data_IF_278691151782
#
_entry.id   IF_278691151782
#
_cell.length_a   1.000
_cell.length_b   1.000
_cell.length_c   1.000
_cell.angle_alpha   90.00
_cell.angle_beta   90.00
_cell.angle_gamma   90.00
#
_symmetry.space_group_name_H-M   'P 1'
#
loop_
_entity.id
_entity.type
_entity.pdbx_description
1 polymer ?
#
# COMPACT_ATOMS: atom_id res chain seq x y z
N UNK A 1 43.26 -20.28 16.32
CA UNK A 1 43.83 -20.73 15.19
C UNK A 1 43.18 -22.01 15.00
N UNK A 2 43.15 -23.20 15.29
CA UNK A 2 42.59 -24.60 14.47
C UNK A 2 41.30 -24.53 14.21
N UNK A 3 40.56 -24.10 14.96
CA UNK A 3 38.81 -23.85 14.36
C UNK A 3 38.57 -22.77 13.34
N UNK A 4 39.41 -22.14 13.20
CA UNK A 4 39.29 -20.94 12.00
C UNK A 4 39.70 -22.15 11.18
N UNK A 5 40.32 -22.78 10.86
CA UNK A 5 41.34 -23.22 9.61
C UNK A 5 40.21 -24.44 9.69
N UNK A 6 39.81 -24.98 10.03
CA UNK A 6 38.73 -26.20 9.94
C UNK A 6 37.67 -25.95 9.07
N UNK A 7 37.04 -24.81 9.80
CA UNK A 7 35.89 -24.10 9.12
C UNK A 7 36.18 -23.37 7.68
N UNK A 8 37.50 -22.62 7.55
CA UNK A 8 37.82 -22.80 6.00
C UNK A 8 38.05 -24.42 5.28
N UNK A 9 38.51 -25.08 5.81
CA UNK A 9 39.14 -26.17 5.06
C UNK A 9 37.24 -26.71 4.65
N UNK A 10 36.65 -26.48 5.49
CA UNK A 10 35.03 -27.03 4.98
C UNK A 10 34.37 -26.13 4.45
N UNK A 11 34.40 -24.88 4.18
CA UNK A 11 34.43 -24.07 3.24
C UNK A 11 34.60 -23.59 2.26
N UNK A 12 35.72 -24.46 1.80
CA UNK A 12 36.43 -24.34 0.67
C UNK A 12 36.52 -25.97 0.25
N UNK A 13 36.33 -27.04 1.27
CA UNK A 13 35.71 -28.79 0.36
C UNK A 13 34.31 -27.96 0.12
N UNK A 14 33.75 -27.59 0.60
CA UNK A 14 31.92 -27.41 -0.09
C UNK A 14 32.11 -26.70 -1.48
N UNK A 15 32.96 -25.44 -1.57
CA UNK A 15 33.06 -24.74 -2.56
C UNK A 15 33.70 -25.52 -4.03
N UNK A 16 35.17 -26.24 -3.47
CA UNK A 16 35.49 -27.62 -4.84
C UNK A 16 33.76 -28.75 -4.63
N UNK A 17 32.81 -28.89 -3.94
CA UNK A 17 31.86 -29.75 -3.90
C UNK A 17 31.11 -29.12 -5.06
N UNK A 18 31.34 -27.87 -4.95
CA UNK A 18 29.84 -27.29 -5.60
C UNK A 18 30.04 -27.22 -7.29
N UNK A 19 31.68 -27.20 -7.65
CA UNK A 19 32.08 -27.19 -9.04
C UNK A 19 32.04 -28.98 -9.39
N UNK A 20 32.30 -29.88 -8.47
CA UNK A 20 31.93 -31.10 -8.90
C UNK A 20 30.60 -31.74 -8.70
N UNK A 21 29.53 -31.17 -8.62
CA UNK A 21 28.25 -31.27 -8.12
C UNK A 21 27.64 -30.70 -9.66
N UNK A 22 27.82 -30.02 -10.36
CA UNK A 22 27.42 -29.46 -11.69
C UNK A 22 27.49 -30.12 -12.34
N UNK A 23 28.62 -30.86 -12.66
CA UNK A 23 29.09 -31.32 -14.07
C UNK A 23 28.95 -33.16 -13.62
N UNK A 24 28.13 -33.72 -14.74
CA UNK A 24 28.49 -35.35 -14.71
C UNK A 24 30.09 -35.80 -14.88
N UNK A 25 30.11 -36.89 -14.35
CA UNK A 25 31.53 -37.60 -13.66
C UNK A 25 32.24 -37.93 -15.42
N UNK A 26 31.16 -37.94 -16.25
CA UNK A 26 31.80 -38.95 -17.90
C UNK A 26 32.06 -37.10 -18.87
N UNK A 27 31.38 -36.03 -18.11
CA UNK A 27 32.18 -34.45 -19.32
C UNK A 27 33.04 -34.15 -18.67
N UNK A 28 33.52 -34.90 -17.23
CA UNK A 28 34.94 -34.31 -16.64
C UNK A 28 35.98 -34.61 -17.07
N UNK A 29 35.88 -36.14 -17.89
CA UNK A 29 37.19 -36.80 -18.45
C UNK A 29 37.06 -36.91 -19.84
N UNK A 30 36.07 -36.16 -20.30
CA UNK A 30 36.22 -36.00 -22.02
C UNK A 30 36.38 -34.72 -22.78
N UNK A 31 36.21 -33.96 -21.97
CA UNK A 31 36.58 -32.25 -22.52
C UNK A 31 37.49 -31.89 -21.62
N UNK A 32 38.58 -31.25 -22.65
CA UNK A 32 39.26 -30.34 -21.87
C UNK A 32 39.07 -28.64 -20.70
N UNK A 33 39.73 -28.14 -19.95
CA UNK A 33 39.04 -27.24 -18.96
C UNK A 33 38.21 -26.36 -19.31
N UNK A 34 39.42 -25.79 -20.74
CA UNK A 34 38.43 -24.30 -21.14
C UNK A 34 37.32 -24.86 -21.91
N UNK A 35 36.95 -25.76 -22.40
CA UNK A 35 35.25 -26.61 -22.70
C UNK A 35 34.76 -26.32 -21.95
N UNK A 36 35.03 -26.82 -20.73
CA UNK A 36 34.70 -26.99 -19.36
C UNK A 36 34.05 -25.59 -18.75
N UNK A 37 34.46 -24.80 -18.61
CA UNK A 37 34.65 -23.73 -18.44
C UNK A 37 33.20 -22.82 -19.44
N UNK A 38 33.36 -23.00 -20.83
CA UNK A 38 32.25 -22.84 -21.85
C UNK A 38 30.83 -23.13 -21.02
N UNK A 39 31.07 -24.56 -21.18
CA UNK A 39 29.14 -25.41 -20.59
C UNK A 39 29.55 -24.38 -18.87
N UNK A 40 29.96 -24.68 -18.28
CA UNK A 40 29.34 -23.73 -17.21
C UNK A 40 29.01 -22.30 -16.92
N UNK A 41 29.42 -21.56 -17.65
CA UNK A 41 29.42 -20.46 -18.49
C UNK A 41 27.29 -20.70 -18.69
N UNK A 42 26.98 -21.27 -19.19
CA UNK A 42 25.63 -21.95 -19.65
C UNK A 42 24.87 -22.26 -18.64
N UNK A 43 25.69 -23.17 -17.63
CA UNK A 43 25.24 -23.75 -16.50
C UNK A 43 24.54 -23.20 -15.64
N UNK A 44 25.48 -21.48 -15.24
CA UNK A 44 25.15 -20.73 -14.46
C UNK A 44 23.78 -20.00 -14.63
N UNK A 45 23.21 -19.93 -16.00
CA UNK A 45 21.73 -19.88 -16.46
C UNK A 45 20.84 -20.77 -16.43
N UNK A 46 20.68 -21.78 -16.72
CA UNK A 46 19.78 -22.50 -16.65
C UNK A 46 20.64 -24.20 -15.97
N UNK A 47 19.90 -24.57 -15.57
CA UNK A 47 20.32 -26.06 -15.35
C UNK A 47 20.36 -27.51 -16.05
N UNK A 48 21.62 -27.62 -16.73
CA UNK A 48 22.31 -29.04 -17.28
C UNK A 48 21.75 -30.20 -17.12
N UNK A 49 21.20 -31.10 -18.01
CA UNK A 49 21.02 -32.11 -18.10
C UNK A 49 22.31 -32.93 -18.85
N UNK A 50 22.78 -34.03 -18.32
CA UNK A 50 23.96 -34.60 -18.82
C UNK A 50 23.94 -34.42 -20.61
N UNK A 51 22.90 -35.15 -21.25
CA UNK A 51 22.96 -34.88 -22.29
C UNK A 51 23.09 -33.97 -23.45
N UNK A 52 23.01 -32.29 -22.52
CA UNK A 52 22.40 -30.80 -23.06
C UNK A 52 24.39 -30.52 -22.52
N UNK A 53 24.43 -30.63 -21.12
CA UNK A 53 26.47 -30.54 -21.25
C UNK A 53 27.25 -31.38 -22.34
N UNK A 54 26.64 -32.84 -22.36
CA UNK A 54 27.85 -33.36 -23.45
C UNK A 54 27.60 -32.58 -25.00
N UNK A 55 26.15 -32.38 -25.21
CA UNK A 55 25.96 -31.43 -27.02
C UNK A 55 26.81 -30.42 -26.70
N UNK A 56 26.71 -29.62 -25.84
CA UNK A 56 27.35 -28.36 -25.66
C UNK A 56 28.72 -28.69 -25.40
N UNK A 57 29.80 -29.32 -24.81
CA UNK A 57 31.21 -30.29 -25.00
C UNK A 57 31.18 -30.39 -26.60
N UNK A 58 30.99 -31.25 -27.19
CA UNK A 58 31.09 -31.58 -28.77
C UNK A 58 30.88 -30.18 -29.14
N UNK A 59 29.97 -29.15 -29.25
CA UNK A 59 29.78 -28.17 -30.16
C UNK A 59 30.93 -27.26 -29.90
N UNK A 60 31.46 -26.96 -28.36
CA UNK A 60 32.37 -26.15 -28.23
C UNK A 60 34.06 -26.48 -28.76
N UNK A 61 33.90 -28.10 -28.26
CA UNK A 61 34.93 -28.54 -29.63
C UNK A 61 35.43 -28.38 -30.84
N UNK A 62 33.97 -28.27 -31.63
CA UNK A 62 34.52 -28.43 -32.86
C UNK A 62 34.42 -26.70 -33.24
N UNK A 63 33.63 -25.99 -32.55
CA UNK A 63 34.15 -24.89 -32.58
C UNK A 63 35.88 -23.90 -32.37
N UNK A 64 36.73 -24.79 -30.91
CA UNK A 64 37.69 -24.90 -31.29
C UNK A 64 38.51 -25.49 -32.16
N UNK A 65 38.13 -26.64 -32.71
CA UNK A 65 38.81 -26.92 -33.50
C UNK A 65 38.89 -26.07 -35.05
N UNK A 66 38.03 -25.35 -35.63
CA UNK A 66 37.26 -24.76 -36.58
C UNK A 66 38.35 -23.55 -36.33
N UNK A 67 38.48 -22.44 -34.94
CA UNK A 67 39.36 -21.80 -34.83
C UNK A 67 41.00 -22.13 -34.84
N UNK A 68 41.20 -22.94 -34.52
CA UNK A 68 43.01 -23.74 -34.57
C UNK A 68 42.59 -23.57 -36.29
N UNK A 69 41.91 -24.42 -37.13
CA UNK A 69 42.19 -24.27 -38.35
C UNK A 69 42.16 -22.80 -39.15
N UNK A 70 41.04 -22.20 -38.69
CA UNK A 70 41.52 -20.60 -39.51
C UNK A 70 42.87 -20.02 -38.72
N UNK A 71 43.40 -20.04 -37.72
CA UNK A 71 44.22 -19.65 -37.26
C UNK A 71 45.64 -20.18 -37.70
N UNK A 72 45.83 -20.83 -38.31
CA UNK A 72 46.56 -21.77 -38.86
C UNK A 72 46.55 -21.56 -40.76
N UNK A 73 45.64 -21.22 -41.22
CA UNK A 73 45.14 -20.05 -42.39
C UNK A 73 45.97 -19.12 -42.43
N UNK A 74 46.10 -18.37 -41.48
CA UNK A 74 46.44 -16.89 -41.39
C UNK A 74 45.50 -16.21 -41.37
N UNK A 75 44.30 -16.34 -40.84
CA UNK A 75 43.23 -15.56 -40.47
C UNK A 75 43.22 -14.63 -38.97
N UNK A 76 42.75 -13.27 -39.15
CA UNK A 76 43.32 -12.10 -38.51
C UNK A 76 42.42 -12.94 -37.17
N UNK A 77 43.01 -12.80 -35.91
CA UNK A 77 42.65 -13.04 -34.83
C UNK A 77 41.30 -12.35 -34.11
N UNK A 78 40.54 -11.25 -34.52
CA UNK A 78 39.49 -10.61 -34.63
C UNK A 78 38.52 -11.59 -35.24
N UNK A 79 38.67 -12.18 -36.12
CA UNK A 79 37.87 -13.23 -36.77
C UNK A 79 38.00 -14.52 -36.27
N UNK A 80 39.10 -15.10 -35.83
CA UNK A 80 39.10 -16.52 -34.88
C UNK A 80 38.38 -16.39 -33.51
N UNK A 81 38.48 -15.10 -32.99
CA UNK A 81 37.28 -14.93 -31.89
C UNK A 81 36.11 -14.95 -32.16
N UNK A 82 35.58 -14.63 -33.70
CA UNK A 82 34.28 -15.45 -33.71
C UNK A 82 33.60 -16.59 -33.69
N UNK A 83 34.90 -17.27 -33.84
CA UNK A 83 33.92 -18.90 -33.95
C UNK A 83 33.45 -19.33 -32.41
N UNK A 84 34.05 -18.43 -31.46
CA UNK A 84 33.99 -18.81 -29.80
C UNK A 84 32.46 -18.60 -29.54
N UNK A 85 31.93 -17.28 -30.49
CA UNK A 85 31.02 -16.28 -30.12
C UNK A 85 29.76 -17.28 -30.23
N UNK A 86 28.80 -17.76 -29.08
CA UNK A 86 27.68 -18.30 -29.13
C UNK A 86 26.46 -17.73 -29.47
N UNK A 87 26.03 -17.59 -30.70
CA UNK A 87 24.49 -17.53 -30.63
C UNK A 87 23.56 -18.14 -30.60
N UNK A 88 22.75 -16.96 -29.89
CA UNK A 88 21.35 -18.18 -29.02
C UNK A 88 20.32 -19.22 -30.23
N UNK A 89 20.70 -18.77 -31.55
CA UNK A 89 20.23 -19.95 -32.39
C UNK A 89 20.42 -21.82 -32.35
N UNK A 90 22.22 -21.27 -31.86
CA UNK A 90 22.78 -22.39 -31.70
C UNK A 90 22.77 -22.84 -30.74
N UNK A 91 22.11 -22.51 -29.31
CA UNK A 91 21.57 -22.80 -28.00
C UNK A 91 20.66 -23.92 -27.96
N UNK A 92 19.55 -22.96 -28.95
CA UNK A 92 18.18 -23.48 -28.90
C UNK A 92 17.96 -24.68 -29.85
N UNK A 93 19.05 -25.01 -30.40
CA UNK A 93 19.52 -26.37 -31.06
C UNK A 93 20.04 -27.22 -30.25
N UNK A 94 20.86 -27.03 -29.42
CA UNK A 94 21.70 -27.64 -28.56
C UNK A 94 21.24 -28.32 -27.44
N UNK A 95 20.42 -27.18 -26.50
CA UNK A 95 19.61 -27.48 -25.27
C UNK A 95 18.25 -28.13 -25.65
N UNK A 96 17.65 -28.73 -24.75
CA UNK A 96 16.14 -28.93 -24.41
C UNK A 96 15.17 -27.67 -24.94
N UNK A 97 14.08 -27.88 -24.84
CA UNK A 97 13.22 -26.89 -25.25
C UNK A 97 13.15 -26.18 -23.73
N UNK A 98 12.81 -26.67 -22.77
CA UNK A 98 12.97 -26.48 -21.66
C UNK A 98 14.08 -26.21 -20.86
N UNK A 99 15.29 -26.42 -20.97
CA UNK A 99 16.55 -25.67 -20.33
C UNK A 99 16.83 -24.52 -21.52
N UNK A 100 16.64 -24.44 -22.93
CA UNK A 100 16.41 -23.04 -23.57
C UNK A 100 15.65 -21.71 -23.18
N UNK A 101 14.26 -22.50 -22.47
CA UNK A 101 13.33 -21.71 -22.40
C UNK A 101 13.96 -20.85 -20.58
N UNK A 102 14.25 -21.54 -19.77
CA UNK A 102 14.74 -21.41 -18.13
C UNK A 102 16.40 -20.21 -18.62
N UNK A 103 16.72 -20.79 -19.93
CA UNK A 103 18.31 -19.97 -19.79
C UNK A 103 17.57 -18.89 -21.14
N UNK A 104 16.76 -18.45 -21.50
CA UNK A 104 16.51 -16.98 -22.24
C UNK A 104 15.67 -16.27 -21.08
N UNK A 105 15.07 -16.80 -20.28
CA UNK A 105 14.53 -15.95 -19.04
C UNK A 105 15.49 -15.47 -18.09
N UNK A 106 16.95 -16.21 -17.76
CA UNK A 106 17.94 -15.53 -17.41
C UNK A 106 18.73 -14.74 -18.11
N UNK A 107 18.78 -14.50 -19.20
CA UNK A 107 20.31 -13.76 -20.16
C UNK A 107 18.89 -12.42 -20.63
N UNK A 108 17.40 -12.61 -20.50
CA UNK A 108 16.85 -11.45 -21.14
C UNK A 108 16.15 -10.80 -20.42
N UNK A 109 15.61 -11.26 -19.31
CA UNK A 109 14.88 -10.94 -18.06
C UNK A 109 13.53 -11.52 -18.18
N UNK A 110 12.56 -11.31 -17.24
CA UNK A 110 10.87 -11.20 -17.37
C UNK A 110 10.47 -10.36 -18.31
N UNK A 111 10.81 -9.16 -18.97
CA UNK A 111 10.60 -7.99 -19.66
C UNK A 111 11.12 -8.08 -21.21
N UNK A 112 12.23 -8.90 -21.06
CA UNK A 112 12.96 -9.20 -22.62
C UNK A 112 12.42 -10.91 -23.04
N UNK A 113 11.64 -11.55 -22.41
CA UNK A 113 10.55 -12.31 -22.88
C UNK A 113 8.97 -12.69 -23.21
N UNK A 114 8.79 -13.43 -24.46
CA UNK A 114 7.24 -13.60 -24.19
C UNK A 114 6.71 -14.13 -22.50
N UNK A 115 5.58 -13.68 -22.55
CA UNK A 115 4.91 -14.28 -20.90
C UNK A 115 5.03 -15.51 -20.66
N UNK A 116 4.67 -16.09 -22.34
CA UNK A 116 4.44 -17.49 -22.10
C UNK A 116 5.51 -18.21 -21.14
N UNK A 117 6.70 -17.98 -21.47
CA UNK A 117 7.57 -18.19 -21.14
C UNK A 117 7.59 -18.52 -19.75
N UNK A 118 7.44 -17.40 -19.36
CA UNK A 118 7.43 -17.59 -17.79
C UNK A 118 5.50 -18.24 -17.00
N UNK A 119 4.52 -18.42 -17.64
CA UNK A 119 3.76 -19.73 -17.45
C UNK A 119 4.39 -20.76 -17.90
N UNK A 120 5.66 -21.15 -18.64
CA UNK A 120 6.43 -22.22 -18.50
C UNK A 120 7.54 -22.37 -17.60
N UNK A 121 7.94 -21.49 -16.72
CA UNK A 121 8.66 -21.55 -15.37
C UNK A 121 7.80 -22.18 -14.24
N UNK A 122 6.50 -21.42 -14.60
CA UNK A 122 5.36 -21.77 -13.68
C UNK A 122 4.87 -23.10 -13.81
N UNK A 123 4.94 -24.12 -14.54
CA UNK A 123 4.85 -25.37 -15.39
C UNK A 123 4.19 -26.31 -13.88
N UNK A 124 5.25 -26.59 -13.12
CA UNK A 124 5.09 -27.51 -11.87
C UNK A 124 3.50 -26.68 -11.13
N UNK A 125 3.84 -25.76 -10.47
CA UNK A 125 2.53 -25.27 -10.05
C UNK A 125 1.17 -24.71 -10.54
N UNK A 126 1.20 -24.47 -11.74
CA UNK A 126 0.00 -24.72 -12.55
C UNK A 126 -0.02 -25.94 -13.10
N UNK A 127 0.49 -26.89 -12.41
CA UNK A 127 0.03 -28.25 -12.91
C UNK A 127 -0.17 -28.57 -14.59
N UNK A 128 0.80 -27.57 -15.48
CA UNK A 128 1.31 -27.80 -16.76
C UNK A 128 1.11 -29.38 -17.42
N UNK A 129 0.08 -29.91 -18.59
CA UNK A 129 0.97 -31.02 -19.25
C UNK A 129 2.33 -30.69 -20.00
N UNK A 130 2.63 -31.78 -20.51
CA UNK A 130 3.75 -31.35 -21.06
C UNK A 130 3.60 -31.02 -22.74
N UNK A 131 2.47 -31.86 -23.16
CA UNK A 131 1.82 -30.62 -24.76
C UNK A 131 1.17 -29.47 -24.13
N UNK A 132 1.08 -28.87 -23.21
CA UNK A 132 0.82 -27.71 -22.83
C UNK A 132 2.54 -27.03 -23.24
N UNK A 133 3.08 -27.27 -22.01
CA UNK A 133 4.23 -26.53 -21.90
C UNK A 133 5.11 -26.46 -23.00
N UNK A 134 4.72 -27.39 -23.92
CA UNK A 134 5.59 -27.45 -25.34
C UNK A 134 4.98 -26.56 -26.46
N UNK A 135 3.83 -26.82 -26.26
CA UNK A 135 3.23 -25.98 -27.10
C UNK A 135 3.47 -24.46 -26.52
N UNK A 136 3.60 -24.16 -25.14
CA UNK A 136 3.65 -22.62 -25.27
C UNK A 136 5.07 -22.25 -25.39
N UNK A 137 6.22 -23.15 -25.42
CA UNK A 137 7.41 -22.80 -26.31
C UNK A 137 7.30 -22.66 -27.14
N UNK A 138 6.80 -23.72 -28.24
CA UNK A 138 6.72 -23.47 -29.56
C UNK A 138 6.22 -21.42 -29.78
N UNK A 139 4.83 -21.31 -29.24
CA UNK A 139 4.25 -20.24 -29.60
C UNK A 139 4.60 -18.96 -28.71
N UNK A 140 5.90 -19.34 -28.17
CA UNK A 140 6.59 -18.32 -27.08
C UNK A 140 7.91 -17.79 -28.62
N UNK A 141 8.63 -18.91 -28.80
CA UNK A 141 9.47 -18.66 -30.02
C UNK A 141 9.04 -17.61 -31.39
N UNK A 142 7.57 -17.89 -31.67
CA UNK A 142 6.98 -17.15 -32.63
C UNK A 142 6.43 -16.06 -32.38
N UNK A 143 6.27 -15.82 -31.40
CA UNK A 143 5.47 -14.33 -31.03
C UNK A 143 7.14 -13.51 -31.03
N UNK A 144 7.87 -13.82 -30.25
CA UNK A 144 9.38 -13.17 -29.67
C UNK A 144 9.64 -12.89 -31.20
N UNK A 145 9.64 -13.81 -32.36
CA UNK A 145 10.40 -13.82 -33.73
C UNK A 145 9.80 -12.18 -34.17
N UNK A 146 8.49 -11.99 -34.06
CA UNK A 146 7.34 -11.23 -34.59
C UNK A 146 7.43 -9.91 -33.86
N UNK A 147 7.97 -10.02 -32.69
CA UNK A 147 7.77 -8.76 -31.46
C UNK A 147 8.42 -7.59 -32.06
N UNK A 148 7.73 -6.59 -31.60
CA UNK A 148 7.91 -5.41 -32.38
C UNK A 148 7.91 -4.86 -33.57
N UNK A 149 7.24 -5.56 -34.37
CA UNK A 149 6.59 -5.32 -35.50
C UNK A 149 5.51 -4.38 -35.63
N UNK A 150 5.57 -3.02 -36.46
CA UNK A 150 4.51 -2.08 -35.93
C UNK A 150 3.17 -2.94 -36.45
N UNK A 151 2.52 -2.33 -35.42
CA UNK A 151 0.66 -3.13 -34.96
C UNK A 151 0.48 -4.57 -34.16
N UNK A 152 2.01 -4.89 -33.76
CA UNK A 152 1.56 -6.35 -33.40
C UNK A 152 1.74 -5.93 -31.93
N UNK A 153 0.12 -5.99 -31.42
CA UNK A 153 -0.28 -6.15 -30.26
C UNK A 153 0.32 -7.76 -29.23
N UNK A 154 1.14 -7.55 -28.87
CA UNK A 154 1.94 -8.90 -28.02
C UNK A 154 1.00 -9.51 -27.33
N UNK A 155 1.28 -8.40 -26.01
CA UNK A 155 0.09 -8.46 -25.28
C UNK A 155 -1.30 -9.39 -25.37
N UNK A 156 -1.95 -9.12 -26.32
CA UNK A 156 -3.13 -9.38 -26.31
C UNK A 156 -2.95 -11.31 -26.98
N UNK A 157 -2.20 -11.21 -27.98
CA UNK A 157 -1.86 -12.05 -28.99
C UNK A 157 -1.38 -13.70 -28.05
N UNK A 158 -0.43 -13.39 -26.87
CA UNK A 158 -0.18 -13.89 -25.85
C UNK A 158 -1.13 -14.04 -25.04
N UNK A 159 -1.81 -13.43 -24.60
CA UNK A 159 -3.41 -13.77 -23.80
C UNK A 159 -3.93 -14.87 -24.30
N UNK A 160 -4.69 -14.23 -25.89
CA UNK A 160 -5.42 -15.26 -26.51
C UNK A 160 -5.15 -16.80 -26.85
N UNK A 161 -3.27 -16.87 -26.67
CA UNK A 161 -2.85 -17.69 -26.44
C UNK A 161 -2.92 -18.76 -25.65
N UNK A 162 -2.78 -17.86 -24.25
CA UNK A 162 -2.70 -19.00 -23.00
C UNK A 162 -4.02 -18.78 -22.99
N UNK A 163 -5.47 -18.37 -23.32
CA UNK A 163 -6.80 -18.57 -22.94
C UNK A 163 -6.88 -20.18 -23.86
N UNK A 164 -6.25 -20.08 -25.20
CA UNK A 164 -6.75 -21.28 -26.02
C UNK A 164 -6.38 -22.73 -25.68
N UNK A 165 -4.71 -22.42 -24.83
CA UNK A 165 -4.13 -23.53 -24.48
C UNK A 165 -4.54 -24.22 -23.15
N UNK A 166 -4.30 -23.10 -22.20
CA UNK A 166 -5.17 -23.39 -20.68
C UNK A 166 -6.42 -22.78 -20.94
N UNK A 167 -7.58 -23.54 -19.52
CA UNK A 167 -8.51 -23.17 -19.37
C UNK A 167 -8.36 -21.55 -18.35
N UNK A 168 -9.29 -20.99 -18.44
CA UNK A 168 -9.26 -19.93 -17.62
C UNK A 168 -8.51 -20.08 -16.29
N UNK A 169 -9.18 -20.57 -15.62
CA UNK A 169 -8.95 -21.07 -14.01
C UNK A 169 -7.41 -21.33 -14.03
N UNK A 170 -6.58 -21.54 -14.56
CA UNK A 170 -5.32 -22.07 -14.88
C UNK A 170 -4.84 -20.60 -15.38
N UNK A 171 -4.95 -20.05 -15.99
CA UNK A 171 -4.32 -19.09 -16.61
C UNK A 171 -4.51 -17.75 -15.84
N UNK A 172 -5.84 -17.67 -14.99
CA UNK A 172 -5.91 -16.64 -13.69
C UNK A 172 -5.30 -17.00 -13.04
N UNK A 173 -4.85 -18.55 -12.03
CA UNK A 173 -3.89 -19.26 -11.14
C UNK A 173 -2.26 -18.42 -11.48
N UNK A 174 -1.90 -18.12 -13.04
CA UNK A 174 -0.77 -17.65 -13.52
C UNK A 174 -0.20 -16.27 -13.04
N UNK A 175 -1.24 -15.45 -12.88
CA UNK A 175 -1.69 -14.01 -12.63
C UNK A 175 -1.41 -13.94 -10.96
N UNK A 176 -1.88 -14.94 -10.25
CA UNK A 176 -1.89 -15.11 -8.73
C UNK A 176 -0.20 -15.28 -8.82
N UNK A 177 0.05 -16.65 -8.96
CA UNK A 177 1.54 -16.85 -8.80
C UNK A 177 2.62 -15.60 -8.87
N UNK A 178 2.83 -15.12 -10.39
CA UNK A 178 2.92 -13.58 -10.99
C UNK A 178 3.24 -12.59 -9.63
N UNK A 179 1.63 -12.38 -9.17
CA UNK A 179 1.05 -11.21 -8.88
C UNK A 179 1.74 -11.40 -6.94
N UNK A 180 2.33 -12.39 -6.47
CA UNK A 180 1.62 -13.00 -5.09
C UNK A 180 3.18 -12.18 -3.88
N UNK A 181 3.96 -11.51 -4.29
CA UNK A 181 5.16 -10.94 -3.99
C UNK A 181 4.75 -9.17 -3.85
N UNK A 182 4.01 -8.64 -4.56
CA UNK A 182 3.72 -7.55 -5.17
C UNK A 182 2.37 -7.18 -4.45
N UNK A 183 1.72 -8.93 -3.76
CA UNK A 183 0.50 -8.32 -3.44
C UNK A 183 0.98 -8.39 -1.86
N UNK A 184 1.94 -9.32 -1.45
CA UNK A 184 2.03 -8.94 -0.23
C UNK A 184 2.88 -8.00 0.27
N UNK A 185 3.78 -7.51 -0.71
CA UNK A 185 4.24 -5.77 -0.38
C UNK A 185 3.60 -5.31 -0.27
N UNK A 186 2.32 -5.18 -1.03
CA UNK A 186 1.09 -4.06 -0.30
C UNK A 186 0.14 -4.55 0.69
N UNK A 187 -0.01 -5.07 0.64
CA UNK A 187 -0.45 -5.94 2.15
C UNK A 187 0.57 -5.46 3.39
N UNK A 188 1.56 -5.32 3.47
CA UNK A 188 2.82 -4.95 4.37
C UNK A 188 2.25 -3.14 4.65
N UNK A 189 2.20 -2.69 3.70
CA UNK A 189 1.94 -1.34 3.01
C UNK A 189 1.09 -0.74 4.01
N UNK A 190 0.15 -1.83 3.31
CA UNK A 190 -1.20 -0.96 4.17
C UNK A 190 -1.68 -1.27 5.77
N UNK A 191 -0.62 -2.15 6.14
CA UNK A 191 -0.78 -2.84 7.65
C UNK A 191 0.31 -1.60 8.19
N UNK A 192 1.04 -1.30 7.71
CA UNK A 192 1.92 -0.10 8.18
C UNK A 192 1.01 1.46 8.55
N UNK A 193 0.10 1.43 7.35
CA UNK A 193 -0.78 2.65 7.21
C UNK A 193 -1.42 2.67 8.86
N UNK A 194 -2.21 1.08 8.72
CA UNK A 194 -3.44 0.94 9.78
C UNK A 194 -2.41 0.99 11.50
N UNK A 195 -1.32 0.54 11.52
CA UNK A 195 -0.77 0.85 12.53
C UNK A 195 -0.20 2.20 13.14
N UNK A 196 -0.33 2.95 11.87
CA UNK A 196 0.03 4.80 12.05
C UNK A 196 -1.49 5.35 12.61
N UNK A 197 -2.05 4.60 11.94
CA UNK A 197 -3.58 5.49 12.81
C UNK A 197 -4.04 4.66 13.64
N UNK A 198 -3.61 3.32 14.06
CA UNK A 198 -3.76 2.87 15.32
C UNK A 198 -4.95 2.21 15.06
N UNK A 199 -5.85 1.89 13.82
CA UNK A 199 -6.35 0.78 13.75
C UNK A 199 -6.14 -0.47 14.07
N UNK A 200 -4.53 -0.98 13.75
CA UNK A 200 -4.17 -2.28 14.56
C UNK A 200 -3.21 -1.56 15.91
N UNK A 201 -3.98 -1.59 17.17
CA UNK A 201 -3.41 -1.53 18.60
C UNK A 201 -2.69 -2.90 18.70
N UNK A 202 -2.87 -4.17 18.46
CA UNK A 202 -2.49 -5.79 19.01
C UNK A 202 -1.74 -6.17 17.37
N UNK A 203 -1.13 -6.62 18.06
CA UNK A 203 -0.27 -8.16 17.06
C UNK A 203 -1.11 -8.81 16.78
N UNK A 204 -1.97 -9.43 17.29
CA UNK A 204 -3.55 -10.30 16.95
C UNK A 204 -4.16 -9.41 15.55
N UNK A 205 -4.54 -8.47 15.62
CA UNK A 205 -5.26 -7.87 14.74
C UNK A 205 -4.46 -7.38 13.47
N UNK A 206 -3.37 -7.47 13.58
CA UNK A 206 -2.46 -7.64 12.27
C UNK A 206 -2.09 -8.43 11.66
N UNK A 207 -2.17 -9.62 12.35
CA UNK A 207 -2.16 -11.28 11.77
C UNK A 207 -3.74 -11.54 11.21
N UNK A 208 -4.81 -10.72 11.83
CA UNK A 208 -6.06 -11.59 11.67
C UNK A 208 -6.29 -10.35 10.02
N UNK A 209 -6.10 -9.30 10.04
CA UNK A 209 -6.07 -8.49 8.87
C UNK A 209 -5.28 -8.88 7.91
N UNK A 210 -4.14 -9.46 8.01
CA UNK A 210 -3.43 -9.41 6.74
C UNK A 210 -3.51 -10.70 6.07
N UNK A 211 -3.63 -11.49 6.06
CA UNK A 211 -4.66 -13.08 5.24
C UNK A 211 -5.96 -12.36 4.04
N UNK A 212 -7.05 -11.32 5.22
CA UNK A 212 -7.91 -10.83 4.20
C UNK A 212 -7.84 -9.92 3.04
N UNK A 213 -6.46 -8.99 3.43
CA UNK A 213 -6.22 -7.93 2.61
C UNK A 213 -5.17 -8.16 1.83
N UNK A 214 -4.24 -9.58 2.15
CA UNK A 214 -3.43 -10.23 0.96
C UNK A 214 -4.24 -10.87 0.04
N UNK A 215 -5.44 -11.38 0.60
CA UNK A 215 -6.34 -12.45 -0.81
C UNK A 215 -7.06 -11.11 -1.02
N UNK A 216 -7.03 -10.03 -0.59
CA UNK A 216 -7.89 -9.34 -1.55
C UNK A 216 -6.82 -8.24 -2.94
N UNK A 217 -5.99 -7.93 -2.29
CA UNK A 217 -4.39 -7.16 -2.91
C UNK A 217 -4.56 -8.28 -4.16
N UNK A 218 -4.29 -9.73 -3.77
CA UNK A 218 -3.23 -11.18 -4.92
C UNK A 218 -4.82 -11.05 -5.76
N UNK A 219 -6.38 -10.56 -5.64
CA UNK A 219 -7.09 -10.93 -6.18
C UNK A 219 -7.73 -9.82 -6.94
N UNK A 220 -7.37 -8.46 -6.60
CA UNK A 220 -7.52 -7.40 -7.43
C UNK A 220 -6.19 -7.20 -8.47
N UNK A 221 -5.32 -7.26 -8.26
CA UNK A 221 -3.89 -7.42 -9.27
C UNK A 221 -4.16 -8.65 -10.20
N UNK A 222 -4.68 -10.06 -9.76
CA UNK A 222 -4.20 -11.01 -10.81
C UNK A 222 -5.78 -10.83 -12.09
N UNK A 223 -6.96 -10.42 -10.88
CA UNK A 223 -7.88 -9.86 -12.05
C UNK A 223 -7.74 -9.15 -13.34
N UNK A 224 -7.18 -7.83 -12.35
CA UNK A 224 -7.45 -6.78 -12.91
C UNK A 224 -6.17 -6.59 -14.14
N UNK A 225 -4.91 -7.57 -14.19
CA UNK A 225 -4.17 -7.39 -15.31
C UNK A 225 -4.20 -8.58 -16.28
N UNK A 226 -5.14 -9.53 -15.44
CA UNK A 226 -5.80 -10.68 -16.48
C UNK A 226 -6.22 -10.14 -17.61
N UNK A 227 -7.47 -9.38 -17.19
CA UNK A 227 -8.75 -8.62 -18.26
C UNK A 227 -8.03 -7.42 -19.21
N UNK A 228 -6.44 -6.65 -18.55
CA UNK A 228 -5.82 -5.71 -18.76
C UNK A 228 -5.13 -5.95 -20.38
N UNK A 229 -5.02 -7.62 -20.20
CA UNK A 229 -3.85 -8.00 -21.47
C UNK A 229 -4.94 -8.94 -22.06
N UNK A 230 -6.22 -8.86 -21.94
CA UNK A 230 -7.09 -9.40 -22.61
C UNK A 230 -7.59 -8.56 -23.77
N UNK A 231 -7.35 -7.01 -23.97
CA UNK A 231 -7.54 -5.91 -24.12
C UNK A 231 -9.49 -5.43 -24.53
N UNK A 232 -10.15 -6.68 -23.42
CA UNK A 232 -11.16 -6.11 -23.16
C UNK A 232 -12.01 -5.17 -22.24
N UNK A 233 -12.21 -3.78 -22.71
CA UNK A 233 -11.94 -2.52 -21.91
C UNK A 233 -13.13 -2.34 -21.38
N UNK A 234 -14.11 -3.20 -21.71
CA UNK A 234 -15.80 -3.56 -20.88
C UNK A 234 -15.04 -4.29 -19.44
N UNK A 235 -14.85 -5.61 -19.72
CA UNK A 235 -14.66 -6.22 -18.86
C UNK A 235 -13.74 -6.18 -17.63
N UNK A 236 -12.77 -5.07 -18.06
CA UNK A 236 -11.82 -4.69 -17.44
C UNK A 236 -12.22 -3.60 -16.48
N UNK A 237 -13.23 -2.99 -16.89
CA UNK A 237 -14.04 -1.95 -16.17
C UNK A 237 -14.90 -2.37 -14.99
N UNK A 238 -15.66 -3.31 -15.31
CA UNK A 238 -16.67 -3.73 -14.92
C UNK A 238 -16.06 -4.56 -13.58
N UNK A 239 -15.01 -5.96 -14.19
CA UNK A 239 -14.18 -6.40 -12.93
C UNK A 239 -13.61 -5.05 -11.72
N UNK A 240 -13.09 -3.74 -12.36
CA UNK A 240 -12.77 -2.94 -11.29
C UNK A 240 -13.75 -2.50 -10.39
N UNK A 241 -14.92 -2.37 -11.07
CA UNK A 241 -16.23 -1.83 -10.00
C UNK A 241 -16.53 -2.87 -9.06
N UNK A 242 -16.82 -4.31 -9.42
CA UNK A 242 -16.93 -5.26 -8.93
C UNK A 242 -15.71 -5.91 -7.65
N UNK A 243 -14.36 -5.27 -7.89
CA UNK A 243 -13.26 -5.39 -7.09
C UNK A 243 -13.23 -4.32 -5.87
N UNK A 244 -13.79 -2.89 -6.60
CA UNK A 244 -13.96 -1.82 -5.44
C UNK A 244 -15.05 -2.23 -4.55
N UNK A 245 -16.13 -2.73 -4.84
CA UNK A 245 -16.80 -3.43 -3.49
C UNK A 245 -16.49 -4.61 -2.74
N UNK A 246 -15.38 -5.26 -3.17
CA UNK A 246 -14.83 -6.39 -2.15
C UNK A 246 -14.01 -5.76 -1.68
N UNK A 247 -13.01 -4.37 -1.30
CA UNK A 247 -12.54 -3.81 -0.55
C UNK A 247 -12.62 -4.05 1.02
N UNK A 248 -11.55 -5.09 2.03
CA UNK A 248 -11.81 -5.13 3.32
C UNK A 248 -12.17 -3.52 3.96
N UNK A 249 -13.28 -3.98 5.05
CA UNK A 249 -13.96 -2.64 5.53
C UNK A 249 -12.82 -2.07 6.11
N UNK A 250 -11.96 -2.69 7.05
CA UNK A 250 -10.86 -1.73 7.67
C UNK A 250 -10.28 -0.82 6.52
N UNK A 251 -10.05 -1.51 5.42
CA UNK A 251 -8.96 -0.68 4.51
C UNK A 251 -10.11 0.97 4.09
N UNK A 252 -11.82 0.44 3.96
CA UNK A 252 -12.22 1.87 3.38
C UNK A 252 -12.74 2.02 4.44
N UNK A 253 -12.04 1.99 5.65
CA UNK A 253 -12.12 3.02 6.89
C UNK A 253 -10.99 3.85 7.24
N UNK A 254 -10.45 2.88 6.92
CA UNK A 254 -8.70 3.80 6.62
C UNK A 254 -8.54 5.35 5.47
N UNK A 255 -9.65 5.00 3.91
CA UNK A 255 -9.41 5.56 3.29
C UNK A 255 -10.62 6.85 3.77
N UNK A 256 -11.41 6.47 4.14
CA UNK A 256 -12.47 7.41 4.71
C UNK A 256 -11.67 8.69 5.53
N UNK A 257 -11.27 8.15 6.84
CA UNK A 257 -10.22 8.55 7.86
C UNK A 257 -9.31 9.90 7.21
N UNK A 258 -8.52 9.12 6.35
CA UNK A 258 -7.34 9.82 5.49
C UNK A 258 -7.92 10.97 4.96
N UNK A 259 -9.37 11.00 3.85
CA UNK A 259 -10.11 11.78 3.69
C UNK A 259 -10.47 13.27 4.83
N UNK A 260 -10.71 12.70 6.00
CA UNK A 260 -11.25 13.75 6.82
C UNK A 260 -10.03 14.56 7.33
N UNK A 261 -10.46 16.77 6.98
CA UNK A 261 -9.87 17.24 7.04
C UNK A 261 -9.29 17.65 9.20
N UNK A 262 -8.33 17.98 8.99
CA UNK A 262 -8.03 18.34 10.26
C UNK A 262 -8.93 19.13 11.48
N UNK A 263 -9.95 19.69 10.93
CA UNK A 263 -11.04 20.91 11.34
C UNK A 263 -11.94 19.80 11.89
N UNK A 264 -12.46 17.99 11.38
CA UNK A 264 -13.29 17.04 11.25
C UNK A 264 -13.61 16.58 12.27
N UNK A 265 -14.76 17.19 13.16
CA UNK A 265 -15.29 16.86 14.60
C UNK A 265 -15.16 15.55 14.33
N UNK A 266 -15.61 14.66 13.52
CA UNK A 266 -15.70 13.25 13.77
C UNK A 266 -14.46 12.68 13.71
N UNK A 267 -13.60 13.10 13.43
CA UNK A 267 -11.98 12.56 13.01
C UNK A 267 -11.48 13.04 14.49
N UNK A 268 -12.23 14.33 15.23
CA UNK A 268 -11.48 14.41 16.62
C UNK A 268 -11.96 13.21 17.33
N UNK A 269 -13.52 12.66 16.89
CA UNK A 269 -14.10 11.80 17.93
C UNK A 269 -13.40 10.43 17.65
N UNK A 270 -12.91 10.27 16.55
CA UNK A 270 -12.28 8.68 16.53
C UNK A 270 -10.58 8.84 16.84
N UNK A 271 -10.63 9.84 16.88
CA UNK A 271 -8.77 9.79 17.80
C UNK A 271 -9.10 9.92 19.51
N UNK A 272 -9.88 10.36 19.68
CA UNK A 272 -10.23 10.40 21.39
C UNK A 272 -11.36 8.64 21.70
N UNK A 273 -11.48 7.57 20.27
CA UNK A 273 -11.97 6.63 21.07
C UNK A 273 -12.05 6.10 22.07
N UNK A 274 -10.69 6.02 22.56
CA UNK A 274 -10.37 5.05 24.39
C UNK A 274 -11.08 5.77 24.80
N UNK A 275 -11.00 7.46 25.05
CA UNK A 275 -10.90 8.04 26.28
C UNK A 275 -12.34 8.23 26.21
N UNK A 276 -13.32 8.25 25.30
CA UNK A 276 -14.90 8.09 24.82
C UNK A 276 -15.82 6.68 24.95
N UNK A 277 -14.77 6.10 25.39
CA UNK A 277 -14.70 4.23 25.30
C UNK A 277 -15.69 3.49 24.20
N UNK A 278 -15.55 4.35 23.04
CA UNK A 278 -16.42 4.15 21.53
C UNK A 278 -16.18 2.68 21.66
N UNK A 279 -17.74 2.34 21.05
CA UNK A 279 -17.97 0.75 20.50
C UNK A 279 -17.48 0.71 19.53
N UNK A 280 -17.04 -0.85 19.04
CA UNK A 280 -16.88 -0.76 17.68
C UNK A 280 -18.00 -0.34 16.62
N UNK A 281 -19.39 -0.80 16.78
CA UNK A 281 -19.92 0.18 16.28
C UNK A 281 -20.57 1.63 16.08
N UNK A 282 -20.27 2.21 17.27
CA UNK A 282 -20.57 3.79 17.49
C UNK A 282 -18.94 3.90 16.28
N UNK A 283 -17.95 3.75 16.07
CA UNK A 283 -16.74 4.07 15.70
C UNK A 283 -17.12 3.60 13.85
N UNK A 284 -17.75 2.53 13.68
CA UNK A 284 -18.12 1.71 11.99
C UNK A 284 -19.24 3.29 11.80
N UNK A 285 -20.02 3.76 12.45
CA UNK A 285 -20.84 4.85 12.43
C UNK A 285 -20.32 5.72 12.28
N UNK A 286 -19.66 6.52 12.83
CA UNK A 286 -19.13 7.80 12.54
C UNK A 286 -18.07 7.62 11.22
N UNK A 287 -17.32 6.11 10.54
CA UNK A 287 -16.92 6.68 9.19
C UNK A 287 -18.31 6.83 8.25
N UNK A 288 -19.03 5.69 8.68
CA UNK A 288 -20.47 6.11 7.49
C UNK A 288 -21.28 7.59 7.63
N UNK A 289 -20.90 8.30 9.04
CA UNK A 289 -21.43 9.53 8.71
C UNK A 289 -20.84 10.81 8.60
N UNK A 290 -19.74 10.30 8.28
CA UNK A 290 -18.64 11.07 7.43
C UNK A 290 -18.81 11.19 5.74
N UNK A 291 -18.92 9.71 5.43
CA UNK A 291 -19.48 9.52 4.08
C UNK A 291 -20.39 10.11 3.78
N UNK A 292 -22.14 10.15 4.68
CA UNK A 292 -22.67 11.08 4.52
C UNK A 292 -22.75 12.31 4.11
N UNK A 293 -22.15 13.04 5.35
CA UNK A 293 -21.98 14.68 4.74
C UNK A 293 -21.26 14.88 3.53
N UNK A 294 -19.78 13.82 3.07
CA UNK A 294 -19.53 13.97 1.98
C UNK A 294 -21.26 14.26 1.11
N UNK A 295 -21.84 12.99 1.04
CA UNK A 295 -22.13 12.97 -0.30
C UNK A 295 -23.58 13.83 -0.21
N UNK A 296 -23.86 14.84 1.35
CA UNK A 296 -25.00 15.25 1.17
C UNK A 296 -24.14 16.93 0.15
N UNK A 297 -22.99 17.33 1.42
CA UNK A 297 -22.11 18.41 0.09
C UNK A 297 -22.36 18.13 -1.31
N UNK A 298 -22.16 17.29 -1.57
CA UNK A 298 -22.03 17.12 -3.32
C UNK A 298 -23.30 17.39 -4.02
N UNK A 299 -24.70 16.88 -3.47
CA UNK A 299 -25.81 17.09 -3.80
C UNK A 299 -26.36 18.39 -3.32
N UNK A 300 -25.56 19.20 -2.44
CA UNK A 300 -26.13 20.27 -2.32
C UNK A 300 -25.02 21.28 -3.30
N UNK A 301 -23.97 21.28 -4.08
CA UNK A 301 -23.39 21.63 -4.81
C UNK A 301 -24.10 21.45 -6.05
N UNK A 302 -24.69 20.35 -6.25
CA UNK A 302 -25.71 20.20 -7.84
C UNK A 302 -26.85 20.36 -7.73
N UNK A 303 -27.26 20.96 -6.44
CA UNK A 303 -28.30 21.64 -6.55
C UNK A 303 -28.03 23.35 -7.06
N UNK A 304 -27.01 23.95 -7.02
CA UNK A 304 -26.76 25.12 -7.36
C UNK A 304 -27.07 26.26 -6.30
N UNK A 305 -27.34 25.65 -4.57
CA UNK A 305 -27.48 26.39 -3.67
C UNK A 305 -26.98 28.07 -3.42
N UNK A 306 -27.39 28.80 -3.22
CA UNK A 306 -26.69 30.28 -3.17
C UNK A 306 -26.82 30.44 -1.37
N UNK A 307 -26.55 29.23 -0.64
CA UNK A 307 -25.87 29.28 1.02
C UNK A 307 -24.86 28.67 1.04
N UNK A 308 -23.59 28.72 1.61
CA UNK A 308 -22.73 28.15 1.80
C UNK A 308 -23.28 26.79 2.78
N UNK A 309 -22.66 25.64 2.37
CA UNK A 309 -22.70 24.11 3.08
C UNK A 309 -22.09 24.16 3.89
N UNK A 310 -22.59 24.08 5.52
CA UNK A 310 -21.80 24.16 6.55
C UNK A 310 -21.59 22.32 7.32
N UNK A 311 -20.41 22.06 6.85
CA UNK A 311 -20.04 20.18 6.71
C UNK A 311 -19.72 20.49 7.79
N UNK A 312 -19.07 20.90 9.01
CA UNK A 312 -19.05 20.98 10.44
C UNK A 312 -20.05 20.90 11.30
N UNK A 313 -21.53 21.70 10.65
CA UNK A 313 -22.85 21.44 11.35
C UNK A 313 -23.47 20.12 11.06
N UNK A 314 -23.32 19.33 9.84
CA UNK A 314 -23.73 18.13 9.76
C UNK A 314 -22.83 17.13 10.04
N UNK A 315 -21.67 17.23 10.27
CA UNK A 315 -20.64 16.32 11.07
C UNK A 315 -21.16 16.06 12.64
N UNK A 316 -21.63 17.41 13.41
CA UNK A 316 -22.25 17.70 14.77
C UNK A 316 -23.67 16.83 14.55
N UNK A 317 -24.44 16.99 13.31
CA UNK A 317 -25.80 16.42 13.69
C UNK A 317 -25.40 14.63 13.86
N UNK A 318 -24.79 14.36 13.13
CA UNK A 318 -24.10 12.99 13.05
C UNK A 318 -23.49 12.63 14.77
N UNK A 319 -22.48 12.86 15.01
CA UNK A 319 -22.18 12.94 16.20
C UNK A 319 -23.11 12.87 17.16
N UNK A 320 -24.06 13.87 17.45
CA UNK A 320 -25.26 13.76 18.27
C UNK A 320 -26.15 12.84 18.02
N UNK A 321 -26.17 11.97 17.03
CA UNK A 321 -27.08 11.07 16.90
C UNK A 321 -26.48 9.66 17.03
N UNK A 322 -24.75 9.38 17.10
CA UNK A 322 -24.46 8.45 17.04
C UNK A 322 -23.77 7.85 18.65
N UNK A 323 -22.99 9.42 19.23
CA UNK A 323 -22.79 9.56 20.32
C UNK A 323 -24.10 9.35 21.34
N UNK A 324 -23.39 8.75 22.87
CA UNK A 324 -24.65 9.39 24.03
C UNK A 324 -24.28 10.70 24.20
N UNK A 325 -25.37 11.43 25.18
CA UNK A 325 -25.17 12.68 25.60
C UNK A 325 -24.19 13.03 26.75
N UNK A 326 -23.69 12.00 27.34
CA UNK A 326 -22.85 11.81 28.23
C UNK A 326 -21.19 11.74 26.93
N UNK A 327 -21.27 11.26 26.16
CA UNK A 327 -19.97 10.99 25.39
C UNK A 327 -19.50 12.56 24.34
N UNK A 328 -21.10 12.72 24.01
CA UNK A 328 -21.10 14.21 23.15
C UNK A 328 -20.35 15.23 23.87
N UNK A 329 -21.20 15.49 25.19
CA UNK A 329 -20.89 16.25 26.00
C UNK A 329 -19.74 16.24 26.54
N UNK A 330 -18.46 15.50 26.76
CA UNK A 330 -17.24 14.98 26.96
C UNK A 330 -16.12 15.28 25.88
N UNK A 331 -16.81 15.02 24.73
CA UNK A 331 -16.00 15.66 23.80
C UNK A 331 -15.83 16.98 23.35
N UNK A 332 -16.98 17.97 23.86
CA UNK A 332 -17.29 19.18 23.65
C UNK A 332 -16.60 19.85 24.41
N UNK A 333 -16.51 19.32 25.70
CA UNK A 333 -16.06 19.86 27.15
C UNK A 333 -14.32 19.90 26.71
N UNK A 334 -14.05 18.46 26.31
CA UNK A 334 -11.91 18.88 25.49
C UNK A 334 -11.91 19.39 24.70
N UNK A 335 -12.63 19.53 23.84
CA UNK A 335 -12.45 20.94 22.65
C UNK A 335 -12.32 22.09 22.90
N UNK A 336 -13.00 22.53 24.22
CA UNK A 336 -13.41 23.71 24.88
C UNK A 336 -12.37 23.83 25.57
N UNK A 337 -11.61 22.99 26.09
CA UNK A 337 -11.02 23.38 27.45
C UNK A 337 -10.06 24.16 27.48
N UNK A 338 -9.01 24.53 26.88
CA UNK A 338 -7.61 25.24 26.51
C UNK A 338 -8.28 26.38 26.25
N UNK A 339 -9.47 26.69 25.50
CA UNK A 339 -9.61 28.00 25.25
C UNK A 339 -10.29 28.47 26.85
N UNK A 340 -10.95 27.41 27.38
CA UNK A 340 -11.49 27.93 28.68
C UNK A 340 -10.33 28.43 29.49
N UNK A 341 -9.42 27.41 29.67
CA UNK A 341 -7.94 27.77 30.59
C UNK A 341 -8.17 29.65 30.21
N UNK A 342 -7.77 29.68 28.88
CA UNK A 342 -7.17 31.23 28.35
C UNK A 342 -8.08 32.32 28.67
N UNK A 343 -9.67 31.71 28.53
CA UNK A 343 -10.39 32.77 28.95
C UNK A 343 -10.63 32.83 30.59
N UNK A 344 -10.22 31.81 31.11
CA UNK A 344 -10.29 31.87 33.09
C UNK A 344 -8.40 32.79 33.80
N UNK A 345 -7.87 32.92 32.21
CA UNK A 345 -6.27 33.43 32.89
C UNK A 345 -6.63 34.88 32.81
N UNK A 346 -7.48 35.37 31.87
CA UNK A 346 -7.70 36.61 30.86
C UNK A 346 -8.40 37.39 32.14
N UNK A 347 -9.44 36.66 32.37
CA UNK A 347 -10.19 37.07 33.66
C UNK A 347 -9.52 37.06 35.00
N UNK A 348 -8.64 36.40 35.50
CA UNK A 348 -8.17 36.26 36.36
C UNK A 348 -6.99 37.70 36.92
N UNK A 349 -6.66 37.89 35.33
CA UNK A 349 -5.51 39.17 35.43
C UNK A 349 -6.09 40.43 35.09
N UNK A 350 -7.61 40.12 34.46
CA UNK A 350 -8.05 41.71 34.61
C UNK A 350 -8.93 41.86 36.51
N UNK A 351 -9.28 40.77 36.80
CA UNK A 351 -9.75 41.12 38.60
C UNK A 351 -8.77 41.37 39.47
N UNK A 352 -7.46 40.86 38.89
CA UNK A 352 -6.24 41.63 39.59
C UNK A 352 -5.74 42.83 39.29
N UNK A 353 -5.98 43.20 37.87
CA UNK A 353 -5.80 44.91 37.36
C UNK A 353 -6.50 45.39 38.13
N UNK A 354 -8.13 45.17 38.44
CA UNK A 354 -9.24 46.07 38.96
C UNK A 354 -9.22 46.02 40.25
N UNK A 355 -8.18 45.27 40.89
CA UNK A 355 -8.07 45.53 42.54
C UNK A 355 -9.37 44.39 43.47
N UNK A 356 -9.99 43.75 42.19
CA UNK A 356 -11.22 43.08 42.77
C UNK A 356 -10.94 41.16 43.77
N UNK A 357 -9.28 40.94 43.17
CA UNK A 357 -9.17 40.01 44.17
C UNK A 357 -7.68 40.28 44.07
N UNK A 358 -6.96 39.52 45.18
CA UNK A 358 -5.73 39.26 45.56
C UNK A 358 -4.76 37.75 45.04
N UNK A 359 -3.78 38.10 44.99
CA UNK A 359 -3.07 37.03 44.40
C UNK A 359 -3.03 35.71 45.35
N UNK A 360 -3.51 35.54 46.62
CA UNK A 360 -3.70 34.31 47.81
C UNK A 360 -4.79 33.67 47.28
N UNK A 361 -5.80 34.22 46.70
CA UNK A 361 -7.18 34.08 45.94
C UNK A 361 -7.16 33.31 44.75
N UNK A 362 -6.10 32.94 44.17
CA UNK A 362 -5.58 32.61 42.70
C UNK A 362 -6.26 31.04 42.46
N UNK A 363 -6.04 30.26 43.20
CA UNK A 363 -6.78 28.76 42.81
C UNK A 363 -8.19 28.90 43.00
N UNK A 364 -8.62 29.59 43.81
CA UNK A 364 -10.22 29.29 43.94
C UNK A 364 -11.13 30.05 42.65
N UNK A 365 -10.57 31.46 42.62
CA UNK A 365 -10.83 32.07 41.10
C UNK A 365 -10.86 31.66 39.89
N UNK A 366 -9.67 31.21 39.96
CA UNK A 366 -9.21 30.42 38.86
C UNK A 366 -10.23 29.21 38.06
N UNK A 367 -10.52 28.61 39.20
CA UNK A 367 -10.74 27.32 38.66
C UNK A 367 -12.67 27.57 38.95
N UNK A 368 -13.39 28.57 39.53
CA UNK A 368 -14.57 29.50 38.82
C UNK A 368 -14.54 30.06 37.78
N UNK A 369 -13.79 30.92 37.48
CA UNK A 369 -13.64 31.27 35.91
C UNK A 369 -13.93 30.41 35.07
N UNK A 370 -12.55 29.04 35.10
CA UNK A 370 -12.93 28.13 34.32
C UNK A 370 -13.98 27.63 34.07
N UNK A 371 -14.48 27.20 35.04
CA UNK A 371 -15.74 26.32 35.09
C UNK A 371 -16.89 27.22 34.54
N UNK A 372 -17.00 28.26 34.57
CA UNK A 372 -18.16 29.07 33.99
C UNK A 372 -17.68 29.23 32.19
N UNK A 373 -16.66 29.54 32.01
CA UNK A 373 -16.43 29.92 30.75
C UNK A 373 -16.03 28.19 29.81
N UNK A 374 -16.29 27.66 30.70
CA UNK A 374 -16.04 26.22 29.81
C UNK A 374 -17.47 25.82 29.36
N UNK A 375 -18.37 25.93 30.50
CA UNK A 375 -20.11 25.51 30.55
C UNK A 375 -20.60 26.84 29.27
N UNK A 376 -20.22 27.99 28.90
CA UNK A 376 -20.17 29.22 28.22
C UNK A 376 -20.03 28.80 27.20
N UNK A 377 -18.44 28.01 26.79
CA UNK A 377 -18.17 27.83 24.97
C UNK A 377 -18.81 26.53 24.77
N UNK A 378 -19.39 25.85 25.63
CA UNK A 378 -19.90 24.76 25.55
C UNK A 378 -21.28 24.58 24.49
N UNK A 379 -22.02 25.59 25.75
CA UNK A 379 -23.24 26.35 24.77
C UNK A 379 -22.92 26.98 23.47
N UNK A 380 -22.18 27.68 23.58
CA UNK A 380 -22.01 27.96 22.62
C UNK A 380 -21.79 27.17 21.13
N UNK A 381 -21.05 26.27 21.39
CA UNK A 381 -21.35 25.15 20.43
C UNK A 381 -22.49 24.34 20.21
N UNK A 382 -23.57 24.72 21.20
CA UNK A 382 -24.73 24.28 20.92
C UNK A 382 -25.45 24.96 20.19
N UNK A 383 -25.51 26.18 20.18
CA UNK A 383 -26.10 27.08 19.64
C UNK A 383 -25.60 27.33 18.15
N UNK A 384 -24.67 26.73 17.82
CA UNK A 384 -23.98 27.16 16.57
C UNK A 384 -24.16 25.00 15.84
N UNK A 385 -24.45 24.13 16.82
CA UNK A 385 -25.06 23.11 15.79
C UNK A 385 -26.76 23.62 15.49
N UNK A 386 -27.71 23.79 16.54
CA UNK A 386 -28.66 24.07 16.62
C UNK A 386 -28.93 25.57 17.34
N UNK A 387 -29.78 26.26 16.72
CA UNK A 387 -30.39 27.63 17.08
C UNK A 387 -31.68 27.19 17.66
N UNK A 388 -32.06 25.86 18.30
CA UNK A 388 -33.53 26.09 19.09
C UNK A 388 -33.37 27.11 20.15
N UNK A 389 -34.75 27.40 20.51
CA UNK A 389 -34.48 28.15 21.92
C UNK A 389 -34.38 27.13 23.07
N UNK A 390 -34.49 26.18 22.55
CA UNK A 390 -33.64 25.07 24.44
C UNK A 390 -32.45 25.58 24.37
N UNK A 391 -31.67 25.63 23.56
CA UNK A 391 -29.99 25.93 23.59
C UNK A 391 -29.84 27.68 23.30
N UNK A 392 -30.81 28.41 23.05
CA UNK A 392 -30.94 29.78 23.20
C UNK A 392 -31.33 30.21 24.92
N UNK A 393 -32.01 29.58 25.41
CA UNK A 393 -32.13 29.63 26.86
C UNK A 393 -31.06 29.28 27.59
N UNK A 394 -30.53 27.76 27.53
CA UNK A 394 -29.16 27.38 28.06
C UNK A 394 -28.60 27.70 28.25
N UNK A 395 -28.21 28.80 27.10
CA UNK A 395 -26.68 29.62 27.58
C UNK A 395 -27.13 31.03 27.98
N UNK A 396 -28.59 31.90 28.10
CA UNK A 396 -28.80 32.81 28.78
C UNK A 396 -28.91 32.66 30.25
N UNK A 397 -29.37 31.31 30.58
CA UNK A 397 -29.30 30.83 32.03
C UNK A 397 -27.55 30.78 32.53
N UNK A 398 -26.86 30.02 31.31
CA UNK A 398 -25.34 30.50 32.09
C UNK A 398 -25.39 31.30 32.07
N UNK A 399 -25.51 32.75 31.31
CA UNK A 399 -25.08 34.71 31.17
C UNK A 399 -25.42 35.03 32.68
N UNK A 400 -26.68 34.44 32.98
CA UNK A 400 -27.53 35.34 34.09
C UNK A 400 -26.77 34.96 35.39
N UNK A 401 -26.46 33.79 35.70
CA UNK A 401 -25.67 32.94 36.26
C UNK A 401 -24.16 33.36 36.70
N UNK A 402 -23.66 34.18 35.77
CA UNK A 402 -22.64 34.75 35.22
C UNK A 402 -21.77 34.84 37.31
N UNK A 403 -20.43 34.56 37.45
CA UNK A 403 -19.95 34.44 39.06
C UNK A 403 -19.56 35.83 39.21
N UNK A 404 -20.11 35.88 40.41
CA UNK A 404 -20.19 37.90 40.96
C UNK A 404 -19.04 38.90 40.95
N UNK A 405 -17.96 37.90 41.02
CA UNK A 405 -16.70 38.94 40.60
C UNK A 405 -16.75 38.76 39.08
N UNK A 406 -16.84 38.38 38.01
CA UNK A 406 -17.23 38.85 36.74
C UNK A 406 -18.15 39.69 36.90
N UNK A 407 -19.22 39.88 37.48
CA UNK A 407 -19.92 40.88 37.35
C UNK A 407 -19.88 42.19 38.40
N UNK A 408 -18.65 41.87 39.07
CA UNK A 408 -18.45 43.20 39.34
C UNK A 408 -16.98 44.06 38.58
N UNK A 409 -16.68 42.93 37.79
CA UNK A 409 -15.63 43.59 37.22
C UNK A 409 -16.21 44.34 35.74
N UNK A 410 -17.24 43.60 35.77
CA UNK A 410 -18.21 44.44 34.09
C UNK A 410 -18.85 46.03 34.90
N UNK A 411 -19.31 46.03 36.09
CA UNK A 411 -19.89 47.27 36.53
C UNK A 411 -18.59 48.06 36.76
N UNK A 412 -17.26 47.66 37.24
CA UNK A 412 -16.05 48.47 37.38
C UNK A 412 -15.95 49.39 36.02
N UNK A 413 -15.62 48.19 34.71
CA UNK A 413 -15.83 48.44 33.83
C UNK A 413 -16.54 49.44 33.11
N UNK A 414 -17.59 49.47 33.29
CA UNK A 414 -18.92 50.21 33.13
C UNK A 414 -18.95 51.56 33.75
N UNK A 415 -18.21 51.85 35.30
CA UNK A 415 -17.71 53.27 35.67
C UNK A 415 -16.67 53.65 34.96
N UNK A 416 -15.86 52.65 34.84
CA UNK A 416 -14.37 53.80 34.34
C UNK A 416 -14.50 54.07 32.94
N UNK A 417 -15.74 53.64 32.19
CA UNK A 417 -16.14 54.27 31.05
C UNK A 417 -16.79 55.17 30.72
N UNK A 418 -17.77 54.90 31.88
CA UNK A 418 -18.58 56.33 31.72
C UNK A 418 -17.72 57.42 32.28
N UNK A 419 -17.15 57.27 33.12
CA UNK A 419 -15.98 58.61 33.86
C UNK A 419 -15.19 58.73 32.78
N UNK A 420 -14.65 57.88 31.48
CA UNK A 420 -13.88 58.31 30.81
C UNK A 420 -14.52 59.18 29.51
N UNK A 421 -15.99 58.72 29.55
CA UNK A 421 -16.59 59.97 28.38
C UNK A 421 -17.03 61.28 28.93
N UNK A 422 -16.11 61.94 29.01
CA UNK A 422 -16.17 63.50 28.76
C UNK A 422 -17.32 64.21 27.82
N UNK A 423 -18.42 64.70 28.48
CA UNK A 423 -18.91 65.24 27.94
C UNK A 423 -18.23 66.33 27.01
N UNK A 424 -18.94 66.86 25.93
CA UNK A 424 -18.44 67.32 25.22
C UNK A 424 -19.56 68.52 25.37
#
# INVERSE_FOLDING_TARGET
MKRHFIILLIALIYKSNLLYGQFSSEILNQFPIHILLQIYETEQKTSLSATSQFRLGNYFMKKDSLAREALTQGTPLVEVANHYTTKEENLQKILSPLEYNEYRLAIRGISGCSRLREMVRYRKSLRLTEIQVQELIRQSNVIEDIAGQEGFKQSEKEHQIADSLLTPRIHLEYYRLKNKTEASNATKKNLADLQEYSFCTTPTDSILYFSAICQYELNNRSTLEYWKDSEKQEKYEQMKLTLEKQIPAILQQLKVYKSMPWWSVIKNALNRREELKLSHSQSDSLFTGFEACLQQEEAHKQNKSNTRFDRKVEEYKQLVTILSPGQFDHLLRQQKQDRAKENAQWDWENLLKYKLVEQKDHNQVINEMYAYELKLLVAGEWLYIDNSREHVFARRDITDNKPKLLKQLDATRKKEAESKIIRF
#
